data_IF_537767060363
#
_entry.id   IF_537767060363
#
_cell.length_a   1.000
_cell.length_b   1.000
_cell.length_c   1.000
_cell.angle_alpha   90.00
_cell.angle_beta   90.00
_cell.angle_gamma   90.00
#
_symmetry.space_group_name_H-M   'P 1'
#
loop_
_entity.id
_entity.type
_entity.pdbx_description
1 polymer ?
#
# COMPACT_ATOMS: atom_id res chain seq x y z
N UNK A 1 -63.85 -8.93 -52.62
CA UNK A 1 -62.81 -8.91 -51.63
C UNK A 1 -63.34 -8.72 -50.44
N UNK A 2 -62.82 -9.69 -49.29
CA UNK A 2 -62.77 -10.00 -48.02
C UNK A 2 -62.75 -8.32 -47.69
N UNK A 3 -63.76 -8.37 -46.31
CA UNK A 3 -64.11 -6.76 -45.47
C UNK A 3 -62.39 -7.01 -44.54
N UNK A 4 -61.74 -6.04 -44.51
CA UNK A 4 -60.45 -5.61 -44.13
C UNK A 4 -60.83 -5.97 -42.35
N UNK A 5 -61.00 -6.25 -41.73
CA UNK A 5 -61.31 -6.38 -40.00
C UNK A 5 -60.60 -5.18 -39.70
N UNK A 6 -61.42 -4.34 -39.68
CA UNK A 6 -60.89 -3.36 -38.37
C UNK A 6 -60.41 -3.68 -37.12
N UNK A 7 -59.20 -4.08 -36.61
CA UNK A 7 -58.78 -4.39 -35.37
C UNK A 7 -59.04 -3.26 -34.50
N UNK A 8 -60.22 -3.46 -33.20
CA UNK A 8 -60.25 -2.35 -32.17
C UNK A 8 -59.23 -2.65 -31.66
N UNK A 9 -58.54 -1.42 -30.92
CA UNK A 9 -57.49 -1.34 -30.36
C UNK A 9 -58.24 -1.25 -28.76
N UNK A 10 -58.68 -2.09 -28.16
CA UNK A 10 -58.47 -1.92 -26.14
C UNK A 10 -57.72 -1.87 -25.77
N UNK A 11 -57.50 -1.84 -24.26
CA UNK A 11 -56.70 -0.43 -23.99
C UNK A 11 -55.78 -1.93 -23.43
N UNK A 12 -56.10 -2.94 -23.37
CA UNK A 12 -54.78 -4.35 -23.08
C UNK A 12 -54.17 -4.41 -24.46
N UNK A 13 -54.51 -3.67 -25.12
CA UNK A 13 -53.53 -4.27 -26.44
C UNK A 13 -52.95 -3.05 -27.06
N UNK A 14 -53.14 -1.48 -26.31
CA UNK A 14 -52.19 -0.50 -26.00
C UNK A 14 -50.83 -0.72 -25.32
N UNK A 15 -51.26 -1.35 -24.17
CA UNK A 15 -50.62 -2.09 -22.68
C UNK A 15 -49.83 -2.83 -23.36
N UNK A 16 -50.32 -3.71 -23.73
CA UNK A 16 -48.91 -4.95 -24.60
C UNK A 16 -48.19 -4.20 -25.39
N UNK A 17 -48.87 -3.70 -26.30
CA UNK A 17 -48.01 -3.20 -27.45
C UNK A 17 -46.78 -1.45 -26.77
N UNK A 18 -46.95 -1.27 -25.63
CA UNK A 18 -46.53 -0.27 -24.92
C UNK A 18 -45.23 -1.37 -23.88
N UNK A 19 -45.63 -1.61 -23.62
CA UNK A 19 -44.64 -2.93 -22.72
C UNK A 19 -43.51 -4.40 -23.93
N UNK A 20 -43.75 -3.99 -24.66
CA UNK A 20 -43.10 -4.69 -25.75
C UNK A 20 -41.86 -3.79 -26.25
N UNK A 21 -42.12 -2.87 -26.01
CA UNK A 21 -41.27 -1.08 -26.48
C UNK A 21 -40.31 -1.13 -25.66
N UNK A 22 -39.07 -2.03 -25.80
CA UNK A 22 -38.12 -1.75 -24.63
C UNK A 22 -37.18 -0.10 -24.53
N UNK A 23 -37.78 0.87 -24.29
CA UNK A 23 -37.44 2.10 -24.04
C UNK A 23 -36.26 2.57 -23.27
N UNK A 24 -35.69 1.39 -22.75
CA UNK A 24 -35.19 1.47 -21.71
C UNK A 24 -33.59 0.76 -21.92
N UNK A 25 -33.73 -0.04 -23.06
CA UNK A 25 -32.31 -0.69 -24.04
C UNK A 25 -31.14 0.49 -24.48
N UNK A 26 -30.34 0.90 -23.21
CA UNK A 26 -29.19 1.74 -24.54
C UNK A 26 -28.38 1.06 -25.33
N UNK A 27 -28.67 0.03 -25.70
CA UNK A 27 -28.02 -0.54 -26.59
C UNK A 27 -28.51 -0.75 -28.03
N UNK A 28 -30.05 -0.20 -28.14
CA UNK A 28 -31.14 -0.33 -29.05
C UNK A 28 -31.62 0.71 -29.32
N UNK A 29 -31.51 2.27 -28.98
CA UNK A 29 -32.21 3.08 -28.94
C UNK A 29 -33.00 3.66 -30.49
N UNK A 30 -32.09 3.52 -31.42
CA UNK A 30 -32.66 4.20 -32.63
C UNK A 30 -34.08 2.64 -33.01
N UNK A 31 -33.27 0.98 -33.14
CA UNK A 31 -34.74 0.60 -33.28
C UNK A 31 -35.53 0.55 -32.63
N UNK A 32 -36.01 0.80 -31.53
CA UNK A 32 -37.50 0.94 -30.60
C UNK A 32 -37.92 2.42 -31.35
N UNK A 33 -37.00 2.69 -31.80
CA UNK A 33 -37.80 4.40 -32.41
C UNK A 33 -38.41 4.11 -33.38
N UNK A 34 -38.03 3.47 -35.00
CA UNK A 34 -38.18 3.18 -35.91
C UNK A 34 -39.72 1.95 -35.63
N UNK A 35 -39.76 1.27 -34.51
CA UNK A 35 -41.09 1.04 -34.33
C UNK A 35 -42.40 1.55 -34.02
N UNK A 36 -41.98 2.99 -33.56
CA UNK A 36 -42.92 3.81 -33.12
C UNK A 36 -43.85 4.42 -34.48
N UNK A 37 -43.36 4.69 -35.98
CA UNK A 37 -44.17 5.34 -36.42
C UNK A 37 -45.18 4.66 -36.99
N UNK A 38 -45.25 3.32 -37.05
CA UNK A 38 -46.25 2.13 -37.60
C UNK A 38 -48.37 2.79 -36.99
N UNK A 39 -47.39 2.65 -35.08
CA UNK A 39 -48.48 2.67 -33.68
C UNK A 39 -48.61 4.10 -34.34
N UNK A 40 -47.96 4.88 -34.49
CA UNK A 40 -48.73 6.67 -34.34
C UNK A 40 -49.22 6.50 -35.70
N UNK A 41 -49.27 6.32 -36.95
CA UNK A 41 -49.43 6.01 -38.15
C UNK A 41 -50.97 5.58 -37.99
N UNK A 42 -51.28 4.17 -37.48
CA UNK A 42 -52.41 3.68 -36.54
C UNK A 42 -53.60 3.78 -36.01
N UNK A 43 -52.70 4.85 -34.91
CA UNK A 43 -53.67 5.26 -33.95
C UNK A 43 -54.58 6.57 -34.66
N UNK A 44 -53.61 7.65 -35.07
CA UNK A 44 -54.24 8.42 -36.51
C UNK A 44 -55.61 8.07 -37.37
N UNK A 45 -55.01 7.16 -37.73
CA UNK A 45 -56.48 6.36 -38.26
C UNK A 45 -57.10 5.69 -37.78
N UNK A 46 -57.23 5.36 -36.63
CA UNK A 46 -58.48 5.20 -35.84
C UNK A 46 -59.44 5.98 -34.44
N UNK A 47 -58.59 7.20 -34.96
CA UNK A 47 -59.10 8.11 -34.17
C UNK A 47 -59.09 8.45 -32.82
N UNK A 48 -58.20 7.30 -32.51
CA UNK A 48 -58.29 7.12 -31.15
C UNK A 48 -57.11 7.48 -29.90
N UNK A 49 -56.07 8.94 -30.07
CA UNK A 49 -55.60 9.87 -30.01
C UNK A 49 -55.69 9.68 -28.49
N UNK A 50 -56.59 10.30 -27.86
CA UNK A 50 -57.42 10.46 -26.66
C UNK A 50 -56.85 9.33 -26.03
N UNK A 51 -57.66 8.44 -26.09
CA UNK A 51 -57.23 7.00 -25.46
C UNK A 51 -56.42 6.90 -24.68
N UNK A 52 -55.36 6.62 -25.87
CA UNK A 52 -53.91 6.12 -26.50
C UNK A 52 -52.65 6.86 -25.19
N UNK A 53 -53.09 8.71 -25.20
CA UNK A 53 -52.21 9.57 -24.60
C UNK A 53 -52.67 9.30 -22.61
N UNK A 54 -54.46 9.00 -22.32
CA UNK A 54 -54.37 8.72 -21.31
C UNK A 54 -54.07 7.47 -20.88
N UNK A 55 -53.54 6.22 -21.88
CA UNK A 55 -53.12 5.16 -21.22
C UNK A 55 -51.72 5.66 -21.33
N UNK A 56 -50.45 6.45 -21.68
CA UNK A 56 -49.39 6.82 -21.63
C UNK A 56 -49.38 7.44 -20.36
N UNK A 57 -50.10 8.34 -20.50
CA UNK A 57 -50.03 9.06 -19.15
C UNK A 57 -50.38 8.23 -17.76
N UNK A 58 -51.18 7.19 -17.53
CA UNK A 58 -50.96 6.10 -16.64
C UNK A 58 -50.24 5.70 -16.43
N UNK A 59 -49.38 4.95 -17.74
CA UNK A 59 -47.40 4.41 -17.64
C UNK A 59 -47.34 5.11 -17.35
N UNK A 60 -46.92 6.37 -17.36
CA UNK A 60 -45.87 7.70 -16.45
C UNK A 60 -46.13 7.62 -15.27
N UNK A 61 -47.33 7.87 -14.74
CA UNK A 61 -47.48 7.65 -13.35
C UNK A 61 -47.32 6.12 -12.78
N UNK A 62 -47.33 5.03 -13.22
CA UNK A 62 -47.56 3.96 -12.67
C UNK A 62 -45.46 4.02 -12.56
N UNK A 63 -44.89 4.07 -13.77
CA UNK A 63 -43.35 3.94 -13.77
C UNK A 63 -42.64 5.01 -12.68
N UNK A 64 -43.08 6.27 -12.52
CA UNK A 64 -42.90 7.43 -11.26
C UNK A 64 -43.16 6.57 -9.60
N UNK A 65 -43.97 6.53 -10.03
CA UNK A 65 -44.33 5.50 -8.71
C UNK A 65 -43.81 4.39 -8.24
N UNK A 66 -43.19 3.45 -9.44
CA UNK A 66 -42.43 2.41 -9.33
C UNK A 66 -40.84 2.92 -9.08
N UNK A 67 -40.34 3.97 -9.81
CA UNK A 67 -39.44 4.11 -9.66
C UNK A 67 -39.41 4.92 -7.80
N UNK A 68 -40.36 5.41 -7.28
CA UNK A 68 -39.88 6.57 -6.31
C UNK A 68 -40.64 5.16 -4.82
N UNK A 69 -40.67 4.13 -5.14
CA UNK A 69 -40.85 2.93 -4.36
C UNK A 69 -39.33 2.21 -4.19
N UNK A 70 -38.76 2.06 -5.27
CA UNK A 70 -37.58 0.93 -5.63
C UNK A 70 -36.40 2.65 -4.98
N UNK A 71 -36.57 3.78 -5.07
CA UNK A 71 -35.47 4.66 -4.20
C UNK A 71 -35.83 4.56 -2.79
N UNK A 72 -37.08 4.90 -2.14
CA UNK A 72 -37.35 4.45 -1.00
C UNK A 72 -36.96 3.52 -0.13
N UNK A 73 -37.20 2.24 -0.75
CA UNK A 73 -36.63 1.14 -0.67
C UNK A 73 -35.25 0.71 -0.27
N UNK A 74 -34.48 1.45 -1.00
CA UNK A 74 -33.06 1.23 -1.35
C UNK A 74 -32.61 2.65 -0.42
N UNK A 75 -32.81 3.81 -0.03
CA UNK A 75 -32.47 5.11 0.42
C UNK A 75 -31.43 4.55 1.50
N UNK A 76 -32.13 3.76 2.64
CA UNK A 76 -31.62 3.46 3.89
C UNK A 76 -30.37 3.18 3.38
N UNK A 77 -30.49 1.97 2.88
CA UNK A 77 -28.97 0.53 2.52
C UNK A 77 -28.43 1.96 1.74
N UNK A 78 -28.59 2.76 0.62
CA UNK A 78 -27.93 3.35 0.39
C UNK A 78 -26.77 4.40 1.38
N UNK A 79 -27.54 5.17 2.28
CA UNK A 79 -27.43 5.78 3.16
C UNK A 79 -26.33 5.56 4.44
N UNK A 80 -26.29 3.92 4.90
CA UNK A 80 -25.59 2.70 5.56
C UNK A 80 -24.16 2.61 4.74
N UNK A 81 -24.64 2.30 3.22
CA UNK A 81 -23.35 2.20 2.50
C UNK A 81 -22.51 3.25 2.20
N UNK A 82 -22.72 4.56 2.57
CA UNK A 82 -21.79 5.94 2.76
C UNK A 82 -21.55 6.03 3.84
N UNK A 83 -22.19 5.71 5.12
CA UNK A 83 -21.77 6.19 6.20
C UNK A 83 -20.30 4.82 6.71
N UNK A 84 -20.70 4.06 6.27
CA UNK A 84 -19.69 3.06 6.48
C UNK A 84 -18.47 3.25 5.70
N UNK A 85 -18.61 3.93 3.96
CA UNK A 85 -17.67 4.29 3.43
C UNK A 85 -17.02 5.43 4.08
N UNK A 86 -17.44 6.46 4.83
CA UNK A 86 -16.77 7.59 5.71
C UNK A 86 -16.35 7.26 7.09
N UNK A 87 -16.38 5.80 7.51
CA UNK A 87 -16.20 5.38 8.93
C UNK A 87 -14.75 4.76 8.23
N UNK A 88 -14.59 4.14 7.03
CA UNK A 88 -13.60 3.20 6.17
C UNK A 88 -11.97 3.92 6.06
N UNK A 89 -13.27 5.30 5.77
CA UNK A 89 -12.05 6.64 5.19
C UNK A 89 -11.15 6.89 6.20
N UNK A 90 -11.90 6.90 7.51
CA UNK A 90 -11.47 7.26 8.87
C UNK A 90 -10.46 6.26 9.14
N UNK A 91 -10.56 5.01 8.90
CA UNK A 91 -9.80 4.48 10.19
C UNK A 91 -8.99 3.88 8.93
N UNK A 92 -8.74 4.06 7.57
CA UNK A 92 -7.52 3.96 6.52
C UNK A 92 -6.69 5.17 7.08
N UNK A 93 -7.40 6.65 6.68
CA UNK A 93 -6.69 7.73 7.58
C UNK A 93 -5.99 7.39 8.83
N UNK A 94 -6.12 6.91 9.75
CA UNK A 94 -5.75 6.75 11.21
C UNK A 94 -4.74 5.66 11.25
N UNK A 95 -4.79 4.88 10.62
CA UNK A 95 -3.99 3.56 10.37
C UNK A 95 -2.34 4.32 9.27
N UNK A 96 -3.00 4.94 8.35
CA UNK A 96 -1.81 5.82 7.54
C UNK A 96 -0.85 6.76 8.82
N UNK A 97 -1.52 7.22 9.29
CA UNK A 97 -0.54 8.10 10.51
C UNK A 97 -0.05 7.33 11.35
N UNK A 98 -0.52 6.49 12.05
CA UNK A 98 0.07 5.01 12.81
C UNK A 98 1.86 4.86 12.36
N UNK A 99 1.36 4.55 11.07
CA UNK A 99 2.51 3.59 10.42
C UNK A 99 3.81 4.91 9.67
N UNK A 100 2.57 6.02 9.54
CA UNK A 100 4.18 6.84 9.47
C UNK A 100 4.69 7.34 10.52
N UNK A 101 3.94 7.66 11.65
CA UNK A 101 4.79 7.58 13.00
C UNK A 101 5.84 6.72 13.31
N UNK A 102 5.27 5.16 13.14
CA UNK A 102 5.94 4.07 13.45
C UNK A 102 7.26 4.06 12.91
N UNK A 103 7.42 4.11 11.21
CA UNK A 103 8.13 4.87 10.29
C UNK A 103 9.59 5.26 11.03
N UNK A 104 8.78 6.30 11.34
CA UNK A 104 9.75 7.66 11.80
C UNK A 104 10.32 7.19 13.21
N UNK A 105 9.44 6.59 14.03
CA UNK A 105 10.39 5.74 15.54
C UNK A 105 11.40 5.05 15.16
N UNK A 106 11.03 4.19 14.45
CA UNK A 106 11.73 2.76 13.37
C UNK A 106 13.28 3.45 13.22
N UNK A 107 12.84 4.41 11.75
CA UNK A 107 14.11 5.16 11.69
C UNK A 107 15.03 6.00 12.32
N UNK A 108 14.34 6.38 13.47
CA UNK A 108 14.75 7.14 14.67
C UNK A 108 15.86 6.40 15.60
N UNK A 109 15.44 5.28 15.89
CA UNK A 109 15.86 4.06 17.00
C UNK A 109 16.73 3.30 16.00
N UNK A 110 16.99 2.68 14.63
CA UNK A 110 17.81 2.24 13.88
C UNK A 110 19.09 3.45 13.65
N UNK A 111 18.62 4.63 13.59
CA UNK A 111 20.29 5.45 13.24
C UNK A 111 20.69 5.41 14.82
N UNK A 112 20.46 5.60 15.97
CA UNK A 112 21.45 5.75 16.67
C UNK A 112 21.53 4.71 17.20
N UNK A 113 21.01 3.11 16.98
CA UNK A 113 21.87 2.00 17.05
C UNK A 113 22.92 1.69 15.84
N UNK A 114 23.38 2.48 14.77
CA UNK A 114 23.84 2.45 14.16
C UNK A 114 25.08 3.37 14.62
N UNK A 115 25.04 4.50 15.22
CA UNK A 115 25.78 5.47 15.60
C UNK A 115 26.11 4.76 17.27
N UNK A 116 25.66 4.35 17.98
CA UNK A 116 26.21 3.28 18.80
C UNK A 116 27.14 2.41 18.54
N UNK A 117 26.68 1.54 17.73
CA UNK A 117 27.65 0.43 16.87
C UNK A 117 29.05 0.86 16.21
N UNK A 118 28.81 1.90 15.61
CA UNK A 118 30.39 2.80 15.42
C UNK A 118 31.14 3.32 16.17
N UNK A 119 30.36 3.86 17.54
CA UNK A 119 31.40 4.13 18.96
C UNK A 119 31.90 2.89 19.67
N UNK A 120 31.07 1.61 19.81
CA UNK A 120 31.75 0.53 19.92
C UNK A 120 32.87 0.01 19.00
N UNK A 121 33.11 -0.05 17.78
CA UNK A 121 33.57 -0.47 17.07
C UNK A 121 35.26 0.21 17.70
N UNK A 122 34.75 1.86 17.09
CA UNK A 122 36.30 2.52 17.48
C UNK A 122 36.31 2.08 19.12
N UNK A 123 35.78 2.27 19.82
CA UNK A 123 35.97 1.96 21.31
C UNK A 123 37.28 0.37 21.07
N UNK A 124 36.61 -0.46 20.48
CA UNK A 124 37.64 -2.08 20.54
C UNK A 124 38.45 -1.62 19.73
N UNK A 125 39.05 -1.01 18.61
CA UNK A 125 39.70 -0.85 17.88
C UNK A 125 40.94 -0.19 18.86
N UNK A 126 40.62 1.17 19.85
CA UNK A 126 41.53 2.01 20.46
C UNK A 126 41.72 0.79 21.92
N UNK A 127 41.11 -0.28 22.13
CA UNK A 127 41.55 -1.06 23.10
C UNK A 127 42.07 -2.07 22.71
N UNK A 128 42.39 -2.98 21.49
CA UNK A 128 43.17 -3.61 20.46
C UNK A 128 44.83 -2.80 20.50
N UNK A 129 44.49 -1.43 19.96
CA UNK A 129 45.71 -0.56 20.28
C UNK A 129 46.69 -0.92 21.38
N UNK A 130 45.56 -0.40 22.41
CA UNK A 130 46.24 -0.41 23.86
C UNK A 130 46.96 -1.90 24.23
N UNK A 131 46.08 -2.86 23.67
CA UNK A 131 46.72 -4.38 24.11
C UNK A 131 48.41 -4.39 23.50
N UNK A 132 48.21 -3.98 22.32
CA UNK A 132 49.33 -3.70 21.26
C UNK A 132 50.59 -3.20 22.13
N UNK A 133 50.18 -2.16 22.35
CA UNK A 133 51.21 -0.95 22.96
C UNK A 133 51.89 -1.78 24.52
N UNK A 134 50.63 -2.15 25.28
CA UNK A 134 51.01 -3.05 26.44
C UNK A 134 52.24 -4.14 25.78
N UNK A 135 51.57 -4.75 24.64
CA UNK A 135 52.73 -5.98 24.75
C UNK A 135 53.80 -5.51 24.37
N UNK A 136 53.82 -4.45 23.68
CA UNK A 136 55.49 -4.04 22.79
C UNK A 136 56.29 -2.82 24.13
N UNK A 137 55.62 -2.34 25.14
CA UNK A 137 55.86 -2.64 26.25
C UNK A 137 56.51 -3.29 27.03
N UNK A 138 56.19 -4.33 27.34
CA UNK A 138 56.54 -5.30 27.90
C UNK A 138 58.07 -6.04 27.33
N UNK A 139 57.87 -6.08 26.00
CA UNK A 139 59.08 -6.25 25.21
C UNK A 139 60.03 -5.33 25.91
N UNK A 140 59.99 -4.21 25.65
CA UNK A 140 60.95 -3.50 25.78
C UNK A 140 61.94 -3.61 27.04
N UNK A 141 60.71 -3.45 28.47
CA UNK A 141 61.04 -3.91 29.42
C UNK A 141 62.20 -4.97 29.46
N UNK A 142 61.98 -6.28 28.75
CA UNK A 142 62.48 -7.40 28.82
C UNK A 142 63.61 -6.87 28.50
N UNK A 143 64.08 -6.24 27.29
CA UNK A 143 65.66 -6.06 26.68
C UNK A 143 65.94 -5.43 27.48
N UNK A 144 65.75 -3.86 27.99
CA UNK A 144 66.08 -3.39 29.42
C UNK A 144 66.69 -4.41 30.32
N UNK A 145 66.15 -5.10 30.88
CA UNK A 145 66.67 -5.90 32.09
C UNK A 145 67.81 -6.46 31.86
N UNK A 146 67.85 -7.17 30.53
CA UNK A 146 69.01 -7.97 30.06
C UNK A 146 70.16 -6.74 29.97
N UNK A 147 69.83 -5.10 29.19
CA UNK A 147 70.89 -4.64 28.67
C UNK A 147 71.52 -4.13 30.25
N UNK A 148 70.43 -4.09 31.25
CA UNK A 148 71.20 -3.78 32.75
C UNK A 148 71.98 -4.70 32.95
N UNK A 149 71.60 -6.17 33.05
CA UNK A 149 72.51 -6.82 33.74
C UNK A 149 73.66 -7.13 32.85
N UNK A 150 73.55 -7.14 31.85
CA UNK A 150 74.90 -6.88 30.70
C UNK A 150 75.68 -5.96 31.18
N UNK A 151 75.48 -4.65 31.30
CA UNK A 151 76.14 -3.31 31.69
C UNK A 151 76.97 -3.92 33.50
N UNK A 152 76.02 -4.36 33.74
CA UNK A 152 76.83 -4.88 35.59
C UNK A 152 77.37 -5.86 35.03
N UNK A 153 77.13 -6.73 34.59
CA UNK A 153 78.70 -8.04 34.29
C UNK A 153 80.19 -6.92 33.50
N UNK A 154 79.33 -5.96 32.72
CA UNK A 154 80.76 -5.68 32.37
C UNK A 154 81.54 -4.51 33.09
N UNK A 155 80.95 -4.24 33.93
CA UNK A 155 81.68 -3.50 35.03
C UNK A 155 82.04 -4.67 36.54
N UNK A 156 82.15 -5.74 36.58
CA UNK A 156 82.41 -6.43 37.66
C UNK A 156 83.70 -7.47 36.72
N UNK A 157 84.10 -6.61 35.16
CA UNK A 157 85.06 -7.42 34.71
C UNK A 157 84.87 -9.00 34.07
N UNK A 158 83.60 -9.02 33.74
CA UNK A 158 83.30 -10.60 33.23
C UNK A 158 82.57 -10.68 32.07
N UNK A 159 83.14 -9.65 30.93
CA UNK A 159 83.38 -10.18 29.87
C UNK A 159 82.88 -11.24 28.78
N UNK A 160 83.21 -12.05 29.29
CA UNK A 160 83.00 -13.44 28.85
C UNK A 160 81.29 -14.10 29.17
N UNK A 161 80.89 -13.58 30.06
CA UNK A 161 79.73 -14.12 30.75
C UNK A 161 78.66 -12.73 30.06
N UNK A 162 79.14 -11.78 29.82
CA UNK A 162 78.43 -10.48 29.55
C UNK A 162 78.30 -10.94 27.78
N UNK A 163 78.93 -11.06 26.72
CA UNK A 163 79.27 -11.70 25.37
C UNK A 163 78.34 -12.73 25.13
N UNK A 164 78.18 -13.76 26.15
CA UNK A 164 77.29 -14.99 25.86
C UNK A 164 75.77 -14.21 26.57
N UNK A 165 75.68 -13.76 27.21
CA UNK A 165 74.28 -13.42 27.84
C UNK A 165 73.47 -12.49 26.66
N UNK A 166 74.50 -11.18 25.90
CA UNK A 166 73.91 -10.56 24.99
C UNK A 166 73.94 -11.72 23.63
N UNK A 167 74.88 -12.45 23.24
CA UNK A 167 74.17 -13.61 21.82
C UNK A 167 73.18 -14.71 22.15
N UNK A 168 72.96 -15.24 23.81
CA UNK A 168 71.95 -15.98 23.68
C UNK A 168 70.51 -15.82 22.91
N UNK A 169 70.54 -14.25 23.35
CA UNK A 169 68.75 -13.72 23.02
C UNK A 169 68.58 -12.61 21.52
N UNK A 170 69.92 -12.34 20.93
CA UNK A 170 69.54 -12.19 19.94
C UNK A 170 68.83 -13.05 18.92
N UNK A 171 69.19 -14.56 19.29
CA UNK A 171 68.73 -15.46 18.38
C UNK A 171 67.29 -15.98 18.91
N UNK A 172 66.79 -15.39 20.58
CA UNK A 172 65.72 -15.43 20.58
C UNK A 172 64.57 -14.51 20.09
N UNK A 173 64.89 -12.99 19.64
CA UNK A 173 64.37 -12.31 19.44
C UNK A 173 64.00 -12.35 17.74
N UNK A 174 64.88 -12.80 17.02
CA UNK A 174 64.68 -12.99 15.81
C UNK A 174 64.13 -14.03 14.81
N UNK A 175 62.82 -15.06 15.80
CA UNK A 175 62.50 -15.95 15.58
C UNK A 175 60.90 -15.29 15.98
#
# INVERSE_FOLDING_TARGET
>A
MPPRRRLQYTQDSIDQQLQQIHLLDPSSSSENLEQLGPIIKQIHVSRQQEAFLRTLQGLVESKETEIEKICSDNYQDFISSVSTLFTIKSYTTNLRDKISTLDSSVTQVGRGLVEKKKALLQSKKTAANLDEAIDNLQACLKVLDVVNRVGEMIKDGKYWSALRASGLQFHTYTA
#
